data_IF_269298040962
#
_entry.id   IF_269298040962
#
_cell.length_a   1.000
_cell.length_b   1.000
_cell.length_c   1.000
_cell.angle_alpha   90.00
_cell.angle_beta   90.00
_cell.angle_gamma   90.00
#
_symmetry.space_group_name_H-M   'P 1'
#
loop_
_entity.id
_entity.type
_entity.pdbx_description
1 polymer ?
#
# COMPACT_ATOMS: atom_id res chain seq x y z
N UNK A 1 -13.01 -25.33 5.94
CA UNK A 1 -12.16 -25.24 4.96
C UNK A 1 -10.74 -24.40 5.25
N UNK A 2 -9.37 -24.87 5.30
CA UNK A 2 -8.44 -24.57 6.00
C UNK A 2 -7.76 -23.95 4.52
N UNK A 3 -8.01 -22.31 4.45
CA UNK A 3 -6.72 -21.68 3.67
C UNK A 3 -5.75 -21.81 3.33
N UNK A 4 -4.83 -22.19 2.55
CA UNK A 4 -3.48 -22.39 2.79
C UNK A 4 -3.21 -21.13 2.19
N UNK A 5 -2.63 -20.24 2.96
CA UNK A 5 -2.30 -18.94 2.96
C UNK A 5 -0.56 -19.12 2.44
N UNK A 6 -0.18 -18.11 0.77
CA UNK A 6 1.14 -18.72 0.72
C UNK A 6 2.28 -18.78 1.74
N UNK A 7 2.85 -19.66 1.52
CA UNK A 7 4.02 -19.90 3.18
C UNK A 7 5.07 -18.92 2.54
N UNK A 8 5.23 -17.87 2.26
CA UNK A 8 6.27 -16.59 2.64
C UNK A 8 5.46 -15.46 1.99
N UNK A 9 4.51 -14.62 3.14
CA UNK A 9 4.76 -13.12 2.80
C UNK A 9 5.93 -13.05 3.68
N UNK A 10 6.90 -12.18 3.30
CA UNK A 10 7.82 -11.63 3.54
C UNK A 10 6.87 -10.88 4.27
N UNK A 11 7.17 -10.81 5.63
CA UNK A 11 6.46 -9.69 6.47
C UNK A 11 7.71 -8.37 6.24
N UNK A 12 7.18 -7.18 6.37
CA UNK A 12 8.26 -6.31 6.25
C UNK A 12 9.12 -6.15 7.72
N UNK A 13 10.24 -5.28 7.33
CA UNK A 13 11.41 -5.24 8.21
C UNK A 13 11.06 -5.09 9.85
N UNK A 14 9.56 -4.53 9.98
CA UNK A 14 9.24 -3.84 11.22
C UNK A 14 8.73 -4.72 11.75
N UNK A 15 7.97 -6.01 11.35
CA UNK A 15 6.96 -7.02 11.70
C UNK A 15 7.61 -8.39 12.40
N UNK A 16 7.12 -9.00 13.87
CA UNK A 16 7.42 -9.62 14.20
C UNK A 16 7.04 -10.98 13.63
N UNK A 17 5.67 -11.14 14.09
CA UNK A 17 4.63 -11.73 13.60
C UNK A 17 3.24 -11.32 13.22
N UNK A 18 2.87 -12.09 11.93
CA UNK A 18 1.14 -11.58 11.80
C UNK A 18 0.31 -13.08 11.66
N UNK A 19 -0.85 -13.03 12.56
CA UNK A 19 -1.87 -14.03 12.96
C UNK A 19 -3.03 -13.49 11.35
N UNK A 20 -3.56 -14.49 10.64
CA UNK A 20 -4.49 -14.32 9.98
C UNK A 20 -5.69 -14.50 10.10
N UNK A 21 -7.26 -13.92 10.74
CA UNK A 21 -8.45 -14.63 11.02
C UNK A 21 -9.29 -14.66 9.32
N UNK A 22 -10.73 -15.12 9.74
CA UNK A 22 -11.65 -14.00 8.60
C UNK A 22 -12.09 -13.04 8.97
N UNK A 23 -12.11 -12.57 10.12
CA UNK A 23 -12.20 -10.93 10.37
C UNK A 23 -11.58 -10.22 10.72
N UNK A 24 -10.31 -10.54 11.21
CA UNK A 24 -8.73 -9.87 12.11
C UNK A 24 -7.90 -10.21 11.45
N UNK A 25 -6.87 -9.39 11.27
CA UNK A 25 -5.57 -9.25 11.13
C UNK A 25 -5.02 -9.15 12.27
N UNK A 26 -3.85 -9.83 13.24
CA UNK A 26 -3.16 -9.44 14.62
C UNK A 26 -1.52 -9.42 13.74
N UNK A 27 -1.45 -7.93 14.05
CA UNK A 27 0.28 -7.91 13.75
C UNK A 27 0.99 -7.38 14.86
N UNK A 28 1.98 -8.03 15.42
CA UNK A 28 3.23 -7.86 16.46
C UNK A 28 4.32 -7.19 16.07
N UNK A 29 4.37 -5.88 16.53
CA UNK A 29 6.01 -5.17 15.62
C UNK A 29 7.24 -6.06 16.54
N UNK A 30 8.25 -5.64 15.85
CA UNK A 30 9.70 -6.06 16.66
C UNK A 30 10.51 -5.31 17.17
N UNK A 31 9.83 -3.83 17.28
CA UNK A 31 10.15 -2.50 18.22
C UNK A 31 9.24 -1.48 18.45
N UNK A 32 9.48 -0.25 19.14
CA UNK A 32 8.54 0.47 19.26
C UNK A 32 8.37 1.06 18.56
N UNK A 33 8.98 1.62 17.97
CA UNK A 33 8.99 2.81 16.44
C UNK A 33 7.91 2.64 15.61
N UNK A 34 7.74 1.65 14.65
CA UNK A 34 6.80 1.53 13.73
C UNK A 34 5.77 0.96 14.10
N UNK A 35 5.64 0.22 15.69
CA UNK A 35 4.33 0.21 16.10
C UNK A 35 3.44 1.41 16.30
N UNK A 36 3.96 2.41 17.32
CA UNK A 36 3.76 4.05 17.34
C UNK A 36 3.36 4.72 16.00
N UNK A 37 4.14 4.88 15.23
CA UNK A 37 3.44 5.54 14.18
C UNK A 37 2.35 4.70 13.39
N UNK A 38 2.30 3.36 13.69
CA UNK A 38 0.96 2.89 13.27
C UNK A 38 -0.14 2.96 14.33
N UNK A 39 0.32 3.45 15.33
CA UNK A 39 -1.15 4.15 15.99
C UNK A 39 -1.23 5.28 15.88
N UNK A 40 -0.04 6.22 15.45
CA UNK A 40 -0.69 7.59 15.06
C UNK A 40 -1.05 7.92 14.12
N UNK A 41 -0.89 7.13 13.32
CA UNK A 41 -1.78 6.88 11.52
C UNK A 41 -3.31 6.78 12.14
N UNK A 42 -3.57 5.57 13.21
CA UNK A 42 -4.78 5.77 13.52
C UNK A 42 -6.01 6.40 13.85
N UNK A 43 -5.01 7.51 14.57
CA UNK A 43 -5.33 8.59 15.29
C UNK A 43 -5.55 9.37 14.72
N UNK A 44 -4.72 9.87 12.92
CA UNK A 44 -5.06 10.83 12.16
C UNK A 44 -6.45 10.40 11.68
N UNK A 45 -6.50 8.90 11.16
CA UNK A 45 -7.88 8.59 10.54
C UNK A 45 -9.61 8.58 11.51
N UNK A 46 -9.16 8.66 12.76
CA UNK A 46 -10.05 8.07 13.24
C UNK A 46 -11.11 8.82 13.50
N UNK A 47 -10.86 10.18 13.51
CA UNK A 47 -12.34 11.31 13.16
C UNK A 47 -12.00 11.79 11.86
N UNK A 48 -12.11 11.21 10.44
CA UNK A 48 -12.01 11.09 9.27
C UNK A 48 -13.19 10.70 8.73
N UNK A 49 -14.12 11.31 7.74
CA UNK A 49 -14.90 10.79 6.59
C UNK A 49 -13.99 9.95 5.83
N UNK A 50 -13.28 9.52 5.65
CA UNK A 50 -12.02 8.83 4.62
C UNK A 50 -11.44 7.91 5.41
N UNK A 51 -11.80 7.34 6.93
CA UNK A 51 -11.45 6.37 7.93
C UNK A 51 -11.97 5.19 6.83
N UNK A 52 -13.09 4.90 5.75
CA UNK A 52 -13.32 3.70 5.36
C UNK A 52 -12.25 3.24 4.21
N UNK A 53 -10.79 4.05 4.10
CA UNK A 53 -10.08 3.94 3.16
C UNK A 53 -9.22 2.50 4.25
N UNK A 54 -9.16 2.61 5.01
CA UNK A 54 -8.51 2.00 5.78
C UNK A 54 -8.90 0.44 6.48
N UNK A 55 -7.69 -0.22 7.18
CA UNK A 55 -8.68 -0.86 8.12
C UNK A 55 -8.88 0.06 9.57
N UNK A 56 -10.36 -0.81 10.05
CA UNK A 56 -10.52 -0.78 10.79
C UNK A 56 -9.28 -0.83 12.26
N UNK A 57 -9.00 0.11 13.38
CA UNK A 57 -8.65 -0.86 14.47
C UNK A 57 -9.45 -1.63 15.66
N UNK A 58 -8.98 -2.12 16.02
CA UNK A 58 -10.11 -3.13 16.92
C UNK A 58 -9.64 -2.88 18.64
N UNK A 59 -8.20 -3.31 18.34
CA UNK A 59 -7.32 -3.42 19.72
C UNK A 59 -6.06 -3.37 19.37
N UNK A 60 -5.62 -2.72 20.57
CA UNK A 60 -3.86 -2.18 20.33
C UNK A 60 -3.15 -2.79 21.93
N UNK A 61 -2.25 -3.43 22.29
CA UNK A 61 -1.85 -3.53 23.43
C UNK A 61 0.38 -3.41 23.25
N UNK A 62 0.65 -2.04 24.18
CA UNK A 62 2.07 -1.52 24.26
C UNK A 62 2.63 -3.04 24.60
N UNK A 63 2.10 -3.66 25.64
CA UNK A 63 3.26 -4.09 26.36
C UNK A 63 3.64 -5.54 25.11
N UNK A 64 2.65 -5.97 24.45
CA UNK A 64 3.19 -6.69 23.21
C UNK A 64 3.26 -6.19 22.25
N UNK A 65 3.35 -4.95 22.02
CA UNK A 65 3.49 -4.30 20.87
C UNK A 65 2.71 -5.58 19.46
N UNK A 66 1.74 -5.10 19.71
CA UNK A 66 0.60 -5.71 18.73
C UNK A 66 -0.54 -4.42 18.26
N UNK A 67 -1.19 -5.00 17.12
CA UNK A 67 -2.00 -4.42 17.17
C UNK A 67 -2.98 -5.10 16.37
N UNK A 68 -4.09 -5.18 16.45
CA UNK A 68 -5.56 -6.14 15.58
C UNK A 68 -6.41 -5.17 15.03
N UNK A 69 -6.65 -5.53 14.01
CA UNK A 69 -7.20 -4.62 12.82
C UNK A 69 -8.10 -5.42 12.21
N UNK A 70 -9.12 -5.20 11.25
CA UNK A 70 -10.00 -5.45 10.09
C UNK A 70 -9.46 -6.38 9.24
N UNK A 71 -9.23 -7.45 8.93
CA UNK A 71 -9.42 -8.04 7.42
C UNK A 71 -10.08 -7.64 6.32
N UNK A 72 -8.95 -6.93 5.82
CA UNK A 72 -9.63 -6.26 4.12
C UNK A 72 -9.19 -7.63 2.82
N UNK A 73 -9.27 -8.81 3.35
CA UNK A 73 -9.38 -9.37 1.98
C UNK A 73 -7.72 -9.83 1.50
N UNK A 74 -8.02 -9.83 0.16
CA UNK A 74 -7.43 -9.73 -0.50
C UNK A 74 -6.45 -9.21 -1.23
N UNK A 75 -4.61 -9.23 -1.33
CA UNK A 75 -4.21 -8.10 -2.26
C UNK A 75 -4.83 -8.29 -3.54
N UNK A 76 -4.75 -6.32 -3.48
CA UNK A 76 -5.05 -5.69 -5.04
C UNK A 76 -4.37 -6.05 -5.98
N UNK A 77 -4.44 -6.56 -6.94
CA UNK A 77 -3.71 -7.29 -8.31
C UNK A 77 -4.82 -6.70 -9.58
N UNK A 78 -3.83 -6.78 -10.64
CA UNK A 78 -4.97 -6.64 -12.13
C UNK A 78 -6.00 -7.15 -12.35
N UNK A 79 -6.33 -8.26 -12.11
CA UNK A 79 -7.37 -9.46 -11.84
C UNK A 79 -8.88 -9.15 -11.41
N UNK A 80 -8.69 -8.62 -10.29
CA UNK A 80 -9.46 -8.37 -9.11
C UNK A 80 -9.40 -6.91 -8.91
N UNK A 81 -9.17 -5.60 -9.84
CA UNK A 81 -8.66 -4.55 -9.93
C UNK A 81 -10.97 -4.30 -9.56
N UNK A 82 -11.37 -3.25 -8.53
CA UNK A 82 -12.79 -2.93 -9.27
C UNK A 82 -12.78 -2.12 -10.10
N UNK A 83 -14.33 -1.86 -10.86
CA UNK A 83 -14.66 -1.05 -12.13
C UNK A 83 -14.37 0.45 -11.88
N UNK A 84 -14.05 0.80 -10.67
CA UNK A 84 -13.91 2.33 -9.88
C UNK A 84 -12.74 2.58 -9.25
N UNK A 85 -12.03 1.65 -9.39
CA UNK A 85 -10.44 1.62 -8.65
C UNK A 85 -9.74 3.21 -8.60
N UNK A 86 -10.32 4.20 -10.01
CA UNK A 86 -9.76 5.17 -10.16
C UNK A 86 -9.90 5.75 -9.26
N UNK A 87 -11.74 6.05 -9.21
CA UNK A 87 -11.72 6.66 -7.63
C UNK A 87 -11.49 6.41 -6.94
N UNK A 88 -11.38 5.13 -6.62
CA UNK A 88 -10.84 4.78 -4.96
C UNK A 88 -9.43 5.18 -4.43
N UNK A 89 -8.92 5.17 -5.71
CA UNK A 89 -7.65 5.89 -5.87
C UNK A 89 -6.96 7.26 -4.94
N UNK A 90 -8.19 8.00 -6.22
CA UNK A 90 -8.12 9.25 -6.11
C UNK A 90 -8.89 9.69 -4.75
N UNK A 91 -9.42 9.07 -4.38
CA UNK A 91 -9.81 9.18 -2.85
C UNK A 91 -8.96 9.13 -1.66
N UNK A 92 -7.99 8.29 -1.83
CA UNK A 92 -6.67 7.99 -1.16
C UNK A 92 -5.86 8.99 -1.09
N UNK A 93 -5.26 9.57 -2.27
CA UNK A 93 -4.92 10.77 -2.93
C UNK A 93 -5.57 11.92 -2.20
N UNK A 94 -7.04 12.18 -1.99
CA UNK A 94 -7.42 13.47 -1.33
C UNK A 94 -7.06 13.25 -0.14
N UNK A 95 -7.49 12.37 0.67
CA UNK A 95 -7.29 12.23 2.08
C UNK A 95 -5.32 12.20 2.18
N UNK A 96 -4.40 12.33 1.51
CA UNK A 96 -3.04 12.36 1.69
C UNK A 96 -2.43 14.13 1.47
N UNK A 97 -3.68 14.29 0.20
CA UNK A 97 -3.11 15.95 0.13
C UNK A 97 -3.98 16.73 1.41
N UNK A 98 -5.21 16.40 2.47
CA UNK A 98 -5.64 17.07 3.33
C UNK A 98 -4.77 16.78 4.43
N UNK A 99 -4.07 15.56 4.67
CA UNK A 99 -3.30 15.36 5.95
C UNK A 99 -2.21 16.14 5.33
N UNK A 100 -2.08 16.39 4.56
CA UNK A 100 0.23 16.83 4.15
C UNK A 100 0.98 15.24 4.29
N UNK A 101 0.60 14.08 4.27
CA UNK A 101 1.32 13.05 4.53
C UNK A 101 1.47 12.34 2.86
N UNK A 102 2.13 11.14 3.20
CA UNK A 102 1.88 9.79 2.37
C UNK A 102 2.46 9.00 2.79
N UNK A 103 2.45 7.99 2.46
CA UNK A 103 2.55 6.49 2.32
C UNK A 103 3.47 5.69 1.03
N UNK A 104 4.58 6.13 0.92
CA UNK A 104 5.23 5.80 -0.64
C UNK A 104 5.50 4.47 -0.89
N UNK A 105 5.00 3.06 0.13
CA UNK A 105 5.24 2.17 -0.28
C UNK A 105 4.58 1.11 -1.06
N UNK A 106 3.19 2.24 -1.76
CA UNK A 106 2.15 1.81 -2.71
C UNK A 106 2.81 1.58 -3.85
N UNK A 107 3.42 0.31 -4.36
CA UNK A 107 4.08 0.23 -5.99
C UNK A 107 3.64 -1.58 -6.15
N UNK A 108 3.88 -1.82 -7.40
CA UNK A 108 4.12 -2.55 -7.92
C UNK A 108 5.31 -3.92 -7.65
N UNK A 109 5.09 -4.96 -7.10
CA UNK A 109 5.69 -5.74 -6.42
C UNK A 109 6.46 -6.26 -7.35
N UNK A 110 8.08 -6.01 -7.26
CA UNK A 110 9.16 -6.85 -8.11
C UNK A 110 9.13 -7.51 -9.25
N UNK A 111 8.78 -8.76 -8.70
CA UNK A 111 8.71 -9.79 -9.01
C UNK A 111 7.17 -10.61 -9.61
N UNK A 112 6.37 -9.38 -9.20
CA UNK A 112 4.75 -9.62 -9.53
C UNK A 112 4.41 -8.58 -10.11
N UNK A 113 4.43 -8.23 -11.37
CA UNK A 113 3.96 -6.84 -11.60
C UNK A 113 2.53 -6.47 -11.72
N UNK A 114 1.70 -7.73 -11.46
CA UNK A 114 0.14 -7.49 -11.33
C UNK A 114 -0.13 -7.60 -9.99
N UNK A 115 0.92 -7.66 -8.77
CA UNK A 115 0.17 -7.39 -7.77
C UNK A 115 0.58 -5.78 -7.10
N UNK A 116 -0.21 -5.18 -6.77
CA UNK A 116 0.24 -4.12 -5.92
C UNK A 116 0.36 -4.14 -4.19
N UNK A 117 1.38 -3.57 -4.15
CA UNK A 117 1.93 -3.92 -2.70
C UNK A 117 0.83 -3.02 -1.82
N UNK A 118 0.55 -3.75 -0.30
CA UNK A 118 -0.04 -2.53 0.89
C UNK A 118 -1.56 -2.29 0.31
N UNK A 119 -1.71 -2.60 -0.93
CA UNK A 119 -3.27 -2.63 -1.17
C UNK A 119 -4.21 -3.86 -1.05
N UNK A 120 -4.80 -4.02 -0.93
CA UNK A 120 -6.06 -5.07 -0.44
C UNK A 120 -7.46 -4.46 -0.96
N UNK A 121 -8.37 -5.47 -1.25
CA UNK A 121 -9.41 -5.44 -1.78
C UNK A 121 -10.89 -6.26 -1.23
N UNK A 122 -11.54 -6.16 -0.38
CA UNK A 122 -12.86 -6.77 0.23
C UNK A 122 -14.30 -6.26 -0.61
N UNK A 123 -15.29 -6.95 -0.94
CA UNK A 123 -16.41 -6.53 -1.44
C UNK A 123 -16.38 -4.93 -2.24
N UNK A 124 -15.53 -4.99 -3.42
CA UNK A 124 -15.40 -4.30 -4.31
C UNK A 124 -14.43 -2.83 -3.86
N UNK A 125 -14.18 -2.65 -2.53
CA UNK A 125 -13.42 -1.90 -1.91
C UNK A 125 -11.86 -1.86 -1.48
N UNK A 126 -11.07 -0.63 -2.36
CA UNK A 126 -10.12 -1.00 -2.16
C UNK A 126 -9.29 -0.49 -0.51
N UNK A 127 -8.79 -1.30 0.15
CA UNK A 127 -7.94 -0.81 1.35
C UNK A 127 -6.41 -0.32 1.55
N UNK A 128 -6.11 0.59 2.12
CA UNK A 128 -4.28 0.33 2.52
C UNK A 128 -4.35 0.00 3.99
N UNK A 129 -3.29 -0.77 3.51
CA UNK A 129 -3.08 -2.09 5.27
C UNK A 129 -1.87 -1.84 5.55
N UNK A 130 -0.96 -1.24 5.08
CA UNK A 130 0.62 -0.99 5.56
C UNK A 130 0.89 0.34 5.87
N UNK A 131 0.21 0.93 7.29
CA UNK A 131 0.47 2.26 8.11
C UNK A 131 1.73 2.61 8.59
N UNK A 132 3.02 1.94 8.26
CA UNK A 132 4.14 2.27 9.37
C UNK A 132 4.85 3.15 8.64
N UNK A 133 5.36 3.24 7.36
CA UNK A 133 6.19 4.12 6.28
C UNK A 133 5.14 5.33 6.18
N UNK A 134 5.16 6.52 7.07
CA UNK A 134 4.46 7.56 6.24
C UNK A 134 5.36 9.15 6.81
N UNK A 135 5.15 10.25 6.09
CA UNK A 135 6.01 10.89 5.72
C UNK A 135 5.37 12.45 5.46
N UNK A 136 5.84 13.55 6.44
CA UNK A 136 5.27 14.54 5.49
C UNK A 136 5.67 15.06 4.62
N UNK A 137 4.41 15.45 3.15
CA UNK A 137 5.29 15.56 2.07
C UNK A 137 4.54 16.99 1.29
N UNK A 138 4.85 17.67 0.84
CA UNK A 138 3.93 18.90 0.03
C UNK A 138 3.30 18.25 -1.04
N UNK A 139 2.04 19.18 -1.01
CA UNK A 139 1.18 18.83 -2.39
C UNK A 139 1.54 18.03 -3.79
N UNK A 140 2.83 18.53 -4.59
CA UNK A 140 3.48 18.70 -5.41
C UNK A 140 3.51 16.59 -5.43
N UNK A 141 3.99 16.68 -4.21
CA UNK A 141 5.40 15.41 -3.82
C UNK A 141 4.05 14.14 -4.22
N UNK A 142 2.52 14.61 -3.45
CA UNK A 142 1.60 13.55 -3.51
C UNK A 142 0.90 13.70 -4.74
N UNK A 143 0.58 14.66 -5.06
CA UNK A 143 0.30 14.82 -6.53
C UNK A 143 0.90 13.74 -7.54
N UNK A 144 2.33 13.94 -7.90
CA UNK A 144 2.82 13.41 -8.62
C UNK A 144 2.92 11.67 -8.32
N UNK A 145 2.92 11.72 -7.14
CA UNK A 145 3.36 10.12 -6.70
C UNK A 145 1.61 8.63 -6.78
N UNK A 146 0.82 10.18 -6.66
CA UNK A 146 -0.95 9.51 -7.27
C UNK A 146 -0.81 9.43 -8.95
N UNK A 147 -0.57 10.75 -9.78
CA UNK A 147 -0.60 10.21 -11.10
C UNK A 147 0.45 9.48 -11.44
N UNK A 148 1.50 9.27 -11.24
CA UNK A 148 2.22 8.12 -11.42
C UNK A 148 1.63 6.68 -11.06
N UNK A 149 1.15 6.26 -9.98
CA UNK A 149 0.43 5.27 -9.82
C UNK A 149 -1.18 4.87 -10.49
N UNK A 150 -1.59 6.03 -10.75
CA UNK A 150 -2.97 5.67 -11.32
C UNK A 150 -2.73 5.32 -12.79
N UNK A 151 -1.43 6.40 -13.86
CA UNK A 151 -1.23 6.07 -15.14
C UNK A 151 -0.23 4.56 -15.21
N UNK A 152 -0.04 4.05 -14.12
CA UNK A 152 1.05 2.30 -13.88
C UNK A 152 -0.27 1.42 -13.85
N UNK A 153 -0.72 1.80 -13.14
CA UNK A 153 -1.91 0.84 -12.64
C UNK A 153 -3.15 1.14 -14.39
N UNK A 154 -3.12 1.99 -14.74
CA UNK A 154 -3.90 2.32 -15.74
C UNK A 154 -3.02 1.53 -17.68
N UNK A 155 -1.73 1.54 -17.66
CA UNK A 155 -1.42 1.06 -18.23
C UNK A 155 -1.19 -0.58 -17.82
N UNK A 156 -1.35 -1.04 -16.95
CA UNK A 156 -0.78 -2.67 -16.51
C UNK A 156 -2.25 -3.14 -16.87
N UNK A 157 -3.23 -2.90 -16.68
CA UNK A 157 -5.04 -3.05 -16.71
C UNK A 157 -5.34 -3.17 -17.86
N UNK A 158 -4.66 -2.60 -18.85
CA UNK A 158 -5.15 -2.36 -19.98
C UNK A 158 -4.04 -3.56 -20.87
N UNK A 159 -3.09 -4.01 -20.22
CA UNK A 159 -2.11 -5.60 -21.10
C UNK A 159 -2.10 -6.58 -19.76
N UNK A 160 -3.17 -6.74 -19.01
CA UNK A 160 -3.03 -7.54 -18.16
C UNK A 160 -3.18 -8.99 -18.66
N UNK A 161 -4.14 -9.32 -20.24
CA UNK A 161 -4.23 -10.59 -20.55
C UNK A 161 -3.00 -11.17 -21.49
N UNK A 162 -2.04 -10.17 -21.80
CA UNK A 162 -0.77 -10.39 -22.32
C UNK A 162 0.31 -9.97 -21.11
N UNK A 163 0.53 -11.45 -20.55
CA UNK A 163 2.15 -11.87 -19.88
C UNK A 163 3.12 -11.44 -20.16
N UNK A 164 3.39 -11.52 -21.04
CA UNK A 164 5.01 -11.46 -22.04
C UNK A 164 4.77 -9.96 -22.64
N UNK A 165 3.79 -8.97 -22.70
CA UNK A 165 4.02 -7.89 -22.77
C UNK A 165 3.73 -7.34 -21.99
N UNK A 166 3.02 -7.32 -20.87
CA UNK A 166 3.21 -6.93 -19.58
C UNK A 166 4.25 -6.95 -18.65
N UNK A 167 5.18 -7.86 -18.97
CA UNK A 167 6.75 -8.60 -18.52
C UNK A 167 7.53 -7.37 -19.15
N UNK A 168 7.60 -7.27 -20.30
CA UNK A 168 8.33 -6.05 -21.17
C UNK A 168 8.03 -4.64 -21.20
N UNK A 169 6.78 -4.43 -20.53
CA UNK A 169 6.12 -3.03 -20.12
C UNK A 169 6.63 -2.50 -18.53
N UNK A 170 6.65 -3.57 -17.83
CA UNK A 170 7.25 -3.63 -16.28
C UNK A 170 9.34 -3.30 -16.79
N UNK A 171 9.86 -4.01 -17.49
CA UNK A 171 10.69 -3.95 -17.19
C UNK A 171 11.35 -2.24 -17.89
N UNK A 172 10.61 -2.15 -19.10
CA UNK A 172 10.72 -0.61 -19.63
C UNK A 172 10.54 0.51 -18.67
N UNK A 173 9.42 0.05 -17.21
CA UNK A 173 9.30 1.36 -16.29
C UNK A 173 10.01 1.28 -15.20
N UNK A 174 10.35 -0.03 -15.32
CA UNK A 174 11.67 -0.12 -14.07
C UNK A 174 12.87 0.99 -14.66
N UNK A 175 13.34 0.47 -15.98
CA UNK A 175 14.86 1.48 -15.82
C UNK A 175 14.43 2.76 -16.45
N UNK A 176 13.04 3.45 -16.83
CA UNK A 176 12.57 4.32 -16.86
C UNK A 176 13.19 5.16 -14.73
N UNK A 177 12.28 4.33 -14.11
CA UNK A 177 12.63 4.86 -12.53
C UNK A 177 13.94 5.24 -12.29
N UNK A 178 14.82 3.64 -12.70
CA UNK A 178 16.06 3.50 -12.27
C UNK A 178 16.88 5.09 -13.06
N UNK A 179 16.27 5.39 -13.63
CA UNK A 179 17.22 6.83 -14.55
C UNK A 179 16.93 7.92 -14.49
N UNK A 180 15.47 7.94 -13.78
CA UNK A 180 15.30 9.42 -12.78
C UNK A 180 16.25 9.09 -11.31
N UNK A 181 15.59 8.36 -10.48
CA UNK A 181 16.01 8.17 -9.59
C UNK A 181 17.99 8.56 -9.36
N UNK A 182 19.11 7.83 -10.44
CA UNK A 182 20.24 8.69 -10.99
C UNK A 182 20.49 9.71 -11.06
N UNK A 183 20.02 10.49 -11.95
CA UNK A 183 19.68 11.99 -12.36
C UNK A 183 19.13 12.55 -11.14
N UNK A 184 18.36 12.48 -10.22
CA UNK A 184 17.86 13.02 -9.43
C UNK A 184 18.84 12.96 -8.17
N UNK A 185 19.61 11.90 -7.85
CA UNK A 185 20.89 11.82 -6.92
C UNK A 185 22.50 12.81 -7.89
N UNK A 186 22.13 12.73 -9.12
CA UNK A 186 23.63 13.22 -9.47
C UNK A 186 23.36 15.00 -9.46
N UNK A 187 22.19 15.08 -9.94
CA UNK A 187 21.56 16.92 -9.63
C UNK A 187 21.90 17.50 -7.89
N UNK A 188 21.23 16.42 -6.86
CA UNK A 188 21.46 16.55 -5.45
C UNK A 188 22.66 16.22 -5.37
N UNK A 189 24.01 15.89 -5.74
CA UNK A 189 25.55 15.67 -5.42
C UNK A 189 25.76 16.65 -5.88
N UNK A 190 25.40 18.07 -6.91
CA UNK A 190 26.10 19.32 -7.30
C UNK A 190 25.71 20.19 -6.26
#
# INVERSE_FOLDING_TARGET
>A
MNILLPKRLNFGADIKHIEFYKETIIKIFKSQDPYYKTLLFYHYITNDDEADLFPKLYSSSHDELKIETENCGELLNLYNLPTNWTSQINSLRHFFLHKQILIQDIRFMPHTPYVINNLCIKNEQIFLVDLTMHSVQNEDQINHYFDELIYTMGVYSRFRDNCLLLFFIHIVLKIKWYFFDLVEKILHSV
#
